data_IF_738091119331
#
_entry.id   IF_738091119331
#
_cell.length_a   1.000
_cell.length_b   1.000
_cell.length_c   1.000
_cell.angle_alpha   90.00
_cell.angle_beta   90.00
_cell.angle_gamma   90.00
#
_symmetry.space_group_name_H-M   'P 1'
#
loop_
_entity.id
_entity.type
_entity.pdbx_description
1 polymer ?
#
# COMPACT_ATOMS: atom_id res chain seq x y z
N UNK A 1 -15.62 -8.65 8.43
CA UNK A 1 -14.93 -7.90 7.09
C UNK A 1 -14.99 -6.60 7.74
N UNK A 2 -14.43 -5.98 8.03
CA UNK A 2 -14.43 -4.53 7.93
C UNK A 2 -15.66 -3.58 6.85
N UNK A 3 -16.43 -2.18 7.43
CA UNK A 3 -17.42 -1.71 6.26
C UNK A 3 -16.18 -0.78 5.81
N UNK A 4 -16.25 -0.40 5.04
CA UNK A 4 -16.05 0.76 3.91
C UNK A 4 -15.34 1.88 4.74
N UNK A 5 -16.04 2.26 5.70
CA UNK A 5 -15.82 3.36 6.95
C UNK A 5 -14.55 2.83 7.92
N UNK A 6 -14.92 1.86 8.38
CA UNK A 6 -13.87 1.27 8.86
C UNK A 6 -12.29 0.92 8.53
N UNK A 7 -12.37 0.90 7.35
CA UNK A 7 -11.39 0.51 6.55
C UNK A 7 -10.52 1.69 5.97
N UNK A 8 -11.48 2.76 5.66
CA UNK A 8 -10.65 3.51 5.15
C UNK A 8 -10.39 4.61 6.46
N UNK A 9 -10.68 4.96 7.65
CA UNK A 9 -10.39 4.78 8.77
C UNK A 9 -8.90 4.54 9.34
N UNK A 10 -8.84 2.87 8.99
CA UNK A 10 -7.56 1.87 9.26
C UNK A 10 -6.73 2.59 8.95
N UNK A 11 -6.74 2.56 7.02
CA UNK A 11 -5.80 2.05 6.28
C UNK A 11 -5.77 3.33 5.32
N UNK A 12 -6.54 4.69 5.87
CA UNK A 12 -6.69 5.86 5.09
C UNK A 12 -6.77 6.00 3.39
N UNK A 13 -7.12 4.58 3.06
CA UNK A 13 -7.71 4.10 1.57
C UNK A 13 -8.74 3.78 1.79
N UNK A 14 -9.67 3.78 0.73
CA UNK A 14 -10.97 3.06 0.02
C UNK A 14 -10.02 1.63 -0.55
N UNK A 15 -11.40 0.59 0.05
CA UNK A 15 -11.04 -0.98 -0.59
C UNK A 15 -10.69 -1.37 -1.87
N UNK A 16 -11.25 -0.82 -2.95
CA UNK A 16 -11.34 -0.47 -4.43
C UNK A 16 -9.66 0.57 -4.88
N UNK A 17 -9.03 0.98 -4.33
CA UNK A 17 -7.88 1.41 -4.27
C UNK A 17 -6.77 0.59 -4.01
N UNK A 18 -7.27 0.04 -2.94
CA UNK A 18 -6.29 -1.18 -2.45
C UNK A 18 -5.76 -2.69 -3.13
N UNK A 19 -6.94 -2.87 -3.36
CA UNK A 19 -7.52 -3.99 -4.58
C UNK A 19 -7.02 -2.87 -6.08
N UNK A 20 -7.08 -2.31 -6.44
CA UNK A 20 -6.22 -1.92 -7.84
C UNK A 20 -4.75 -1.63 -7.47
N UNK A 21 -4.36 -1.39 -6.06
CA UNK A 21 -2.93 -0.90 -6.49
C UNK A 21 -2.32 -2.25 -6.12
N UNK A 22 -3.14 -3.72 -5.17
CA UNK A 22 -2.90 -4.96 -5.08
C UNK A 22 -2.72 -5.33 -6.47
N UNK A 23 -3.28 -5.60 -7.78
CA UNK A 23 -3.35 -5.95 -8.67
C UNK A 23 -2.02 -5.24 -9.62
N UNK A 24 -1.95 -4.26 -9.76
CA UNK A 24 -0.82 -3.34 -10.25
C UNK A 24 0.55 -4.20 -9.44
N UNK A 25 0.96 -4.46 -8.14
CA UNK A 25 1.97 -4.14 -7.63
C UNK A 25 1.97 -6.33 -7.28
N UNK A 26 1.33 -6.70 -7.08
CA UNK A 26 1.24 -7.60 -6.84
C UNK A 26 2.34 -8.96 -7.75
N UNK A 27 2.73 -9.06 -8.85
CA UNK A 27 3.76 -9.12 -9.60
C UNK A 27 4.98 -8.92 -9.25
N UNK A 28 5.23 -8.42 -8.70
CA UNK A 28 6.76 -7.55 -7.82
C UNK A 28 6.71 -7.99 -6.28
N UNK A 29 5.59 -8.12 -5.78
CA UNK A 29 5.42 -8.49 -4.17
C UNK A 29 5.23 -10.02 -4.01
N UNK A 30 4.97 -10.88 -5.38
CA UNK A 30 4.88 -12.52 -5.13
C UNK A 30 6.07 -12.99 -4.30
N UNK A 31 6.08 -13.90 -3.70
CA UNK A 31 7.13 -14.44 -3.33
C UNK A 31 7.78 -15.22 -3.73
N UNK A 32 9.14 -15.21 -4.32
CA UNK A 32 10.13 -15.99 -4.80
C UNK A 32 10.04 -17.17 -4.72
N UNK A 33 9.48 -17.35 -3.48
CA UNK A 33 10.21 -18.79 -2.66
C UNK A 33 8.67 -19.31 -1.87
N UNK A 34 8.17 -20.44 -2.61
CA UNK A 34 7.30 -21.17 -1.74
C UNK A 34 7.51 -21.95 -0.29
N UNK A 35 7.54 -20.79 0.66
CA UNK A 35 7.81 -21.19 2.37
C UNK A 35 6.88 -21.10 2.80
N UNK A 36 6.19 -21.93 3.47
CA UNK A 36 5.18 -22.27 4.10
C UNK A 36 4.24 -21.27 4.95
N UNK A 37 5.21 -20.41 5.43
CA UNK A 37 4.47 -18.88 6.18
C UNK A 37 5.17 -17.48 5.29
N UNK A 38 5.07 -17.44 3.92
CA UNK A 38 5.56 -16.03 3.23
C UNK A 38 3.77 -15.61 3.45
N UNK A 39 4.10 -14.06 3.52
CA UNK A 39 3.18 -13.37 3.45
C UNK A 39 2.53 -12.99 2.51
N UNK A 40 1.09 -13.34 1.95
CA UNK A 40 0.61 -12.67 0.91
C UNK A 40 0.56 -11.55 0.52
N UNK A 41 0.50 -11.00 -0.81
CA UNK A 41 0.82 -9.61 -1.63
C UNK A 41 -0.48 -9.18 -0.55
N UNK A 42 -1.40 -9.06 -0.19
CA UNK A 42 -2.45 -8.42 0.25
C UNK A 42 -1.97 -8.02 1.97
N UNK A 43 -1.37 -9.09 2.33
CA UNK A 43 -1.15 -8.92 3.69
C UNK A 43 0.48 -8.22 3.88
N UNK A 44 1.32 -8.17 2.87
CA UNK A 44 2.11 -7.39 2.53
C UNK A 44 1.75 -5.71 2.63
N UNK A 45 0.80 -5.58 1.52
CA UNK A 45 0.10 -4.30 1.37
C UNK A 45 -0.77 -3.82 2.86
N UNK A 46 -1.09 -4.66 3.50
CA UNK A 46 -1.99 -3.78 4.57
C UNK A 46 -0.86 -4.09 5.67
N UNK A 47 0.05 -4.56 5.94
CA UNK A 47 1.54 -4.06 6.78
C UNK A 47 1.87 -2.70 6.51
N UNK A 48 2.04 -2.59 5.25
CA UNK A 48 2.62 -0.86 4.66
C UNK A 48 1.64 -0.22 5.12
N UNK A 49 0.71 -0.24 4.63
CA UNK A 49 -0.25 0.58 4.65
C UNK A 49 -1.01 1.51 6.27
N UNK A 50 -0.90 -0.08 6.75
CA UNK A 50 -0.82 0.69 8.30
C UNK A 50 0.20 1.20 9.21
N UNK A 51 1.61 1.03 8.51
CA UNK A 51 2.94 1.25 8.99
C UNK A 51 2.33 3.25 8.28
N UNK A 52 1.84 3.46 6.61
CA UNK A 52 1.71 5.13 6.61
C UNK A 52 0.49 5.74 7.19
N UNK A 53 -0.44 4.97 7.43
CA UNK A 53 -1.53 5.50 8.37
C UNK A 53 -1.54 5.85 9.68
N UNK A 54 -0.55 4.99 10.05
CA UNK A 54 -0.44 5.47 11.99
C UNK A 54 1.07 5.92 11.98
N UNK A 55 1.50 6.05 11.18
CA UNK A 55 3.52 6.54 11.99
C UNK A 55 3.50 5.90 12.52
N UNK A 56 3.37 4.32 13.14
CA UNK A 56 3.86 4.13 14.45
C UNK A 56 5.35 3.48 13.98
N UNK A 57 5.93 2.49 15.44
CA UNK A 57 7.01 1.88 15.48
C UNK A 57 6.81 0.48 14.85
N UNK A 58 7.75 -0.02 13.78
CA UNK A 58 7.61 -1.28 13.21
C UNK A 58 7.01 -2.40 14.09
N UNK A 59 7.96 -2.53 15.53
CA UNK A 59 7.65 -3.45 16.57
C UNK A 59 5.76 -3.78 16.52
N UNK A 60 5.66 -2.39 17.63
CA UNK A 60 3.92 -2.58 17.34
C UNK A 60 2.67 -3.05 16.51
N UNK A 61 3.48 -2.56 14.75
CA UNK A 61 2.77 -3.01 13.47
C UNK A 61 2.77 -4.53 13.52
N UNK A 62 4.53 -4.98 14.19
CA UNK A 62 4.63 -6.81 14.30
C UNK A 62 4.22 -7.54 15.18
N UNK A 63 4.13 -6.60 16.03
CA UNK A 63 2.42 -7.37 17.35
C UNK A 63 1.23 -7.41 16.59
N UNK A 64 0.96 -6.42 16.22
CA UNK A 64 -0.77 -6.87 15.48
C UNK A 64 -0.92 -7.34 14.87
N UNK A 65 0.16 -8.01 14.04
CA UNK A 65 0.28 -8.67 13.03
C UNK A 65 0.57 -10.34 13.51
N UNK A 66 1.70 -10.25 14.40
CA UNK A 66 2.23 -11.12 14.65
C UNK A 66 3.35 -11.86 13.52
N UNK A 67 4.24 -10.29 13.44
CA UNK A 67 5.21 -10.62 12.54
C UNK A 67 6.49 -9.92 12.75
N UNK A 68 7.51 -10.69 12.84
CA UNK A 68 8.94 -10.20 13.14
C UNK A 68 9.29 -8.56 13.06
N UNK A 69 9.47 -7.65 13.56
CA UNK A 69 9.66 -6.56 13.04
C UNK A 69 10.82 -5.77 11.75
N UNK A 70 11.51 -7.24 11.89
CA UNK A 70 12.48 -7.45 10.33
C UNK A 70 11.51 -7.20 9.56
N UNK A 71 10.38 -8.37 9.35
CA UNK A 71 9.82 -8.77 8.57
C UNK A 71 8.77 -7.07 7.91
N UNK A 72 8.41 -6.29 9.17
CA UNK A 72 7.53 -5.22 8.84
C UNK A 72 8.52 -4.17 8.06
N UNK A 73 9.88 -4.11 8.22
CA UNK A 73 11.01 -3.39 7.94
C UNK A 73 10.92 -4.12 6.44
N UNK A 74 11.19 -5.16 5.95
CA UNK A 74 10.99 -5.24 4.49
C UNK A 74 9.98 -5.19 3.87
N UNK A 75 9.04 -5.37 4.25
CA UNK A 75 7.65 -4.87 3.35
C UNK A 75 7.61 -3.82 3.55
N UNK A 76 7.68 -2.97 4.42
CA UNK A 76 7.36 -1.40 4.04
C UNK A 76 8.45 -0.98 2.77
N UNK A 77 9.64 -1.25 3.25
CA UNK A 77 10.52 -0.89 2.27
C UNK A 77 10.27 -1.69 0.83
N UNK A 78 10.02 -2.76 0.56
CA UNK A 78 9.44 -3.32 -0.73
C UNK A 78 8.20 -2.82 -1.12
N UNK A 79 6.95 -2.60 -0.49
CA UNK A 79 6.04 -1.75 -1.10
C UNK A 79 6.16 -0.31 -1.28
N UNK A 80 6.99 0.27 -0.61
CA UNK A 80 7.73 1.57 -1.03
C UNK A 80 8.30 1.53 -2.55
N UNK A 81 9.31 0.78 -2.50
CA UNK A 81 10.01 1.01 -3.50
C UNK A 81 9.13 0.54 -5.11
N UNK A 82 8.08 -0.45 -4.91
CA UNK A 82 7.71 -1.04 -6.31
C UNK A 82 6.56 0.35 -6.15
N UNK A 83 5.81 0.98 -5.05
CA UNK A 83 4.93 2.21 -5.68
C UNK A 83 5.97 3.53 -6.23
N UNK A 84 7.16 3.49 -5.84
CA UNK A 84 7.93 4.77 -6.15
C UNK A 84 8.41 4.20 -7.82
N UNK A 85 8.56 3.18 -8.35
CA UNK A 85 8.85 2.91 -9.21
C UNK A 85 7.39 3.43 -10.53
N UNK A 86 6.29 3.16 -9.97
CA UNK A 86 4.91 3.67 -10.74
C UNK A 86 4.78 5.08 -10.56
N UNK A 87 5.74 5.83 -9.84
CA UNK A 87 5.64 7.27 -10.27
C UNK A 87 6.22 7.91 -11.14
N UNK A 88 7.79 6.93 -11.08
CA UNK A 88 8.64 7.04 -12.24
C UNK A 88 8.40 7.08 -13.38
N UNK A 89 7.65 6.39 -13.73
CA UNK A 89 6.82 5.59 -15.15
C UNK A 89 6.51 6.71 -15.51
N UNK A 90 6.97 6.93 -16.65
CA UNK A 90 6.13 8.33 -17.71
C UNK A 90 4.75 8.18 -18.02
N UNK A 91 4.20 6.99 -18.14
CA UNK A 91 2.82 7.10 -18.37
C UNK A 91 2.03 7.37 -16.90
N UNK A 92 2.42 6.89 -15.92
CA UNK A 92 1.88 7.60 -14.64
C UNK A 92 1.59 8.85 -14.32
N UNK A 93 3.43 9.33 -14.65
CA UNK A 93 3.56 11.05 -14.38
C UNK A 93 1.93 11.63 -15.25
N UNK A 94 2.06 11.00 -16.62
CA UNK A 94 1.08 11.96 -17.45
C UNK A 94 -0.01 11.49 -17.41
N UNK A 95 -0.56 10.49 -16.40
CA UNK A 95 -1.77 10.43 -15.96
C UNK A 95 -2.30 11.20 -14.57
N UNK A 96 -1.63 11.52 -13.62
CA UNK A 96 -1.27 12.10 -12.78
C UNK A 96 -1.30 13.42 -13.35
N UNK A 97 -0.68 13.73 -13.82
CA UNK A 97 -0.95 15.37 -14.70
C UNK A 97 -2.74 15.69 -14.93
N UNK A 98 -3.01 14.68 -15.54
CA UNK A 98 -4.27 14.38 -16.16
C UNK A 98 -5.37 14.50 -14.57
N UNK A 99 -5.21 13.81 -14.15
CA UNK A 99 -5.92 13.69 -12.78
C UNK A 99 -5.94 14.96 -12.17
N UNK A 100 -4.90 15.68 -12.02
CA UNK A 100 -4.87 17.25 -10.98
C UNK A 100 -5.47 18.13 -12.00
N UNK A 101 -5.26 17.86 -13.21
CA UNK A 101 -5.89 18.93 -13.36
C UNK A 101 -7.68 18.48 -13.67
N UNK A 102 -7.83 17.54 -14.04
CA UNK A 102 -9.07 17.39 -13.55
C UNK A 102 -10.15 17.60 -11.98
N UNK A 103 -9.09 17.30 -11.13
CA UNK A 103 -9.13 17.77 -9.62
C UNK A 103 -9.22 19.46 -9.34
N UNK A 104 -8.21 20.18 -10.37
CA UNK A 104 -7.85 21.31 -10.36
C UNK A 104 -8.98 22.51 -10.85
N UNK A 105 -10.44 21.74 -11.05
CA UNK A 105 -11.51 22.28 -11.29
C UNK A 105 -12.60 22.91 -10.86
N UNK A 106 -12.38 22.19 -9.28
CA UNK A 106 -13.43 22.55 -7.87
C UNK A 106 -13.03 23.39 -7.07
N UNK A 107 -11.56 23.67 -6.92
CA UNK A 107 -11.15 24.51 -5.93
C UNK A 107 -10.34 25.95 -6.51
N UNK A 108 -11.65 26.89 -7.19
CA UNK A 108 -11.64 28.51 -7.74
C UNK A 108 -13.23 28.51 -7.53
N UNK A 109 -13.43 28.75 -6.30
CA UNK A 109 -14.58 29.71 -5.99
C UNK A 109 -14.28 30.20 -4.86
#
# INVERSE_FOLDING_TARGET
MFTDDEFTLRYRFNKNTVIHLSDIISPALAPVTHRKYTLSVLEQIFIALRFYATGTFQGVIGDDINVRKTTVSRVVFKVSKEIAKLTTSPVYRVYLERLQKRRGMIVLA
#
